data_IF_005207401880
#
_entry.id   IF_005207401880
#
_cell.length_a   1.000
_cell.length_b   1.000
_cell.length_c   1.000
_cell.angle_alpha   90.00
_cell.angle_beta   90.00
_cell.angle_gamma   90.00
#
_symmetry.space_group_name_H-M   'P 1'
#
loop_
_entity.id
_entity.type
_entity.pdbx_description
1 polymer ?
#
# COMPACT_ATOMS: atom_id res chain seq x y z
N UNK A 1 -17.63 -1.29 0.45
CA UNK A 1 -16.65 -0.80 -0.23
C UNK A 1 -16.15 0.50 0.35
N UNK A 2 -14.94 0.37 -0.07
CA UNK A 2 -14.21 1.94 0.64
C UNK A 2 -14.14 2.94 -0.82
N UNK A 3 -14.70 4.36 -0.35
CA UNK A 3 -14.38 5.69 -1.52
C UNK A 3 -13.79 5.62 -2.32
N UNK A 4 -13.24 4.51 -3.74
CA UNK A 4 -11.86 5.36 -4.10
C UNK A 4 -11.58 6.60 -4.52
N UNK A 5 -10.95 7.79 -3.90
CA UNK A 5 -10.69 8.73 -4.68
C UNK A 5 -9.93 8.35 -5.92
N UNK A 6 -10.47 8.88 -6.87
CA UNK A 6 -10.24 8.49 -8.07
C UNK A 6 -9.06 9.65 -8.48
N UNK A 7 -8.62 11.27 -7.92
CA UNK A 7 -7.90 11.55 -8.19
C UNK A 7 -6.59 11.41 -7.72
N UNK A 8 -6.50 10.53 -6.63
CA UNK A 8 -5.54 9.85 -5.87
C UNK A 8 -4.86 9.00 -7.01
N UNK A 9 -5.50 8.07 -7.35
CA UNK A 9 -4.79 7.10 -9.04
C UNK A 9 -4.74 7.39 -10.15
N UNK A 10 -4.95 8.39 -10.38
CA UNK A 10 -4.70 8.97 -12.07
C UNK A 10 -3.20 9.39 -12.36
N UNK A 11 -2.96 9.21 -13.32
CA UNK A 11 -1.72 9.19 -14.22
C UNK A 11 -0.46 8.45 -13.32
N UNK A 12 -0.83 7.72 -12.15
CA UNK A 12 0.55 6.71 -11.31
C UNK A 12 1.33 6.34 -12.97
N UNK A 13 2.42 5.88 -12.26
CA UNK A 13 3.56 5.54 -13.21
C UNK A 13 3.51 3.82 -13.37
N UNK A 14 3.42 3.77 -11.52
CA UNK A 14 3.77 2.42 -11.02
C UNK A 14 3.17 2.71 -9.48
N UNK A 15 3.00 1.12 -9.10
CA UNK A 15 2.48 1.02 -7.71
C UNK A 15 3.58 0.23 -6.88
N UNK A 16 4.09 1.07 -5.84
CA UNK A 16 5.33 0.68 -4.94
C UNK A 16 4.59 0.14 -3.76
N UNK A 17 4.70 -1.01 -3.25
CA UNK A 17 4.71 -2.00 -1.90
C UNK A 17 5.92 -1.68 -1.05
N UNK A 18 5.46 -1.36 -0.03
CA UNK A 18 6.77 -1.18 0.90
C UNK A 18 6.46 -2.60 2.11
N UNK A 19 7.57 -3.42 1.64
CA UNK A 19 7.15 -4.93 2.53
C UNK A 19 8.40 -5.06 3.43
N UNK A 20 9.16 -3.86 3.65
CA UNK A 20 10.16 -3.94 4.74
C UNK A 20 9.38 -4.36 6.17
N UNK A 21 8.30 -3.78 6.58
CA UNK A 21 7.59 -4.36 7.97
C UNK A 21 7.13 -6.02 8.12
N UNK A 22 6.98 -6.76 6.75
CA UNK A 22 6.74 -8.04 6.35
C UNK A 22 7.82 -9.08 6.25
N UNK A 23 8.81 -9.02 7.37
CA UNK A 23 9.90 -9.85 6.98
C UNK A 23 9.97 -11.38 6.91
N UNK A 24 8.46 -12.03 7.32
CA UNK A 24 8.12 -13.36 7.43
C UNK A 24 7.73 -13.51 5.65
N UNK A 25 6.90 -12.74 4.68
CA UNK A 25 7.14 -13.17 3.58
C UNK A 25 8.43 -13.69 3.01
N UNK A 26 7.49 -14.86 2.40
CA UNK A 26 8.92 -15.77 2.12
C UNK A 26 9.06 -14.77 0.06
N UNK A 27 9.92 -15.04 -0.62
CA UNK A 27 10.40 -14.68 -1.89
C UNK A 27 8.89 -14.51 -2.95
N UNK A 28 8.66 -15.31 -2.74
CA UNK A 28 7.22 -16.26 -3.42
C UNK A 28 6.22 -15.72 -3.19
N UNK A 29 5.93 -15.07 -2.02
CA UNK A 29 4.40 -14.66 -1.50
C UNK A 29 4.65 -13.08 -2.02
N UNK A 30 5.92 -12.88 -1.73
CA UNK A 30 5.81 -11.13 -2.41
C UNK A 30 5.82 -10.80 -3.91
N UNK A 31 6.43 -12.20 -5.05
CA UNK A 31 6.21 -11.93 -5.80
C UNK A 31 4.62 -12.13 -6.09
N UNK A 32 3.28 -13.02 -5.79
CA UNK A 32 1.96 -13.30 -5.82
C UNK A 32 1.82 -11.85 -5.39
N UNK A 33 1.96 -11.52 -4.60
CA UNK A 33 0.99 -10.32 -3.75
C UNK A 33 1.48 -8.97 -5.37
N UNK A 34 2.65 -8.53 -5.97
CA UNK A 34 3.01 -8.14 -6.72
C UNK A 34 2.70 -8.21 -8.12
N UNK A 35 2.33 -9.68 -8.59
CA UNK A 35 1.62 -10.15 -9.72
C UNK A 35 -0.12 -9.82 -9.60
N UNK A 36 -0.52 -10.04 -8.56
CA UNK A 36 -1.85 -9.85 -8.79
C UNK A 36 -1.99 -8.54 -8.79
N UNK A 37 -1.45 -7.30 -7.76
CA UNK A 37 -1.81 -6.33 -7.91
C UNK A 37 -1.59 -5.49 -9.21
N UNK A 38 -0.73 -5.74 -9.74
CA UNK A 38 -0.03 -5.28 -11.16
C UNK A 38 -1.16 -6.08 -12.11
N UNK A 39 -1.49 -7.02 -12.10
CA UNK A 39 -2.59 -7.57 -13.24
C UNK A 39 -3.88 -6.75 -12.59
N UNK A 40 -4.16 -6.94 -11.26
CA UNK A 40 -5.63 -6.01 -11.47
C UNK A 40 -5.89 -4.35 -11.64
N UNK A 41 -4.67 -3.94 -11.41
CA UNK A 41 -4.55 -2.01 -11.88
C UNK A 41 -3.65 -2.01 -13.06
N UNK A 42 -3.27 -3.03 -13.70
CA UNK A 42 -3.03 -2.73 -14.98
C UNK A 42 -1.25 -1.64 -14.81
N UNK A 43 -0.64 -1.81 -13.80
CA UNK A 43 0.14 -0.90 -13.39
C UNK A 43 1.75 -1.60 -12.96
N UNK A 44 2.90 -1.55 -13.22
CA UNK A 44 3.98 -1.73 -12.74
C UNK A 44 4.32 -1.91 -11.63
N UNK A 45 4.72 -3.04 -10.76
CA UNK A 45 4.61 -2.93 -8.81
C UNK A 45 6.19 -3.48 -9.37
N UNK A 46 6.79 -2.76 -7.81
CA UNK A 46 8.20 -2.72 -7.47
C UNK A 46 8.16 -2.51 -5.87
N UNK A 47 8.90 -3.64 -5.32
CA UNK A 47 9.10 -3.52 -3.58
C UNK A 47 10.15 -2.38 -3.42
N UNK A 48 9.86 -1.44 -3.04
CA UNK A 48 10.43 -0.52 -2.74
C UNK A 48 10.00 0.47 -1.34
N UNK A 49 10.78 1.13 -0.77
CA UNK A 49 10.00 1.96 0.06
C UNK A 49 10.34 2.99 0.41
N UNK A 50 9.68 4.33 1.06
CA UNK A 50 9.35 5.63 0.39
C UNK A 50 10.72 6.15 0.14
N UNK A 51 11.83 6.22 0.75
CA UNK A 51 13.39 6.60 0.75
C UNK A 51 14.20 5.88 -0.73
N UNK A 52 13.95 4.78 -0.64
CA UNK A 52 14.10 4.66 -1.60
C UNK A 52 13.62 4.86 -3.20
N UNK A 53 12.33 5.04 -3.45
CA UNK A 53 11.61 5.92 -4.04
C UNK A 53 12.23 7.30 -4.47
N UNK A 54 11.92 8.38 -3.29
CA UNK A 54 12.36 9.56 -3.10
C UNK A 54 14.07 9.85 -3.59
N UNK A 55 14.93 8.75 -3.58
CA UNK A 55 16.23 8.73 -4.02
C UNK A 55 16.09 8.76 -5.78
N UNK A 56 14.95 7.67 -6.14
CA UNK A 56 15.21 7.14 -7.38
C UNK A 56 14.46 8.01 -8.44
N UNK A 57 13.58 9.23 -7.75
CA UNK A 57 13.29 10.03 -8.29
C UNK A 57 14.00 11.21 -9.01
N UNK A 58 14.82 11.10 -7.67
CA UNK A 58 15.95 12.50 -7.85
C UNK A 58 14.65 14.06 -8.04
N UNK A 59 15.34 14.23 -8.99
CA UNK A 59 14.94 16.23 -9.31
C UNK A 59 13.49 15.65 -9.95
N UNK A 60 12.88 14.63 -10.49
CA UNK A 60 11.24 14.55 -10.38
C UNK A 60 10.46 14.58 -9.01
N UNK A 61 11.25 14.09 -8.34
CA UNK A 61 10.34 14.77 -6.55
C UNK A 61 10.36 16.08 -6.81
N UNK A 62 9.27 16.65 -6.83
CA UNK A 62 9.10 18.09 -6.81
C UNK A 62 9.58 18.68 -5.53
N UNK A 63 10.43 19.40 -4.70
CA UNK A 63 10.37 19.65 -3.74
C UNK A 63 9.53 21.05 -3.41
N UNK A 64 8.16 21.11 -3.57
CA UNK A 64 7.11 22.18 -3.05
C UNK A 64 6.05 21.06 -2.84
N UNK A 65 5.82 19.48 -3.07
CA UNK A 65 4.64 18.74 -2.88
C UNK A 65 5.04 17.47 -2.31
N UNK A 66 5.86 16.99 -2.21
CA UNK A 66 6.57 15.69 -2.06
C UNK A 66 5.83 14.84 -2.93
N UNK A 67 5.67 15.02 -4.08
CA UNK A 67 4.85 14.44 -5.09
C UNK A 67 5.59 12.97 -5.93
N UNK A 68 5.28 12.01 -5.61
CA UNK A 68 5.48 10.73 -6.25
C UNK A 68 5.19 10.78 -7.25
N UNK A 69 6.11 10.05 -8.64
CA UNK A 69 5.49 9.68 -9.98
C UNK A 69 4.30 8.71 -10.01
N UNK A 70 4.50 7.72 -8.94
CA UNK A 70 3.30 6.95 -8.59
C UNK A 70 2.94 6.48 -7.26
N UNK A 71 2.31 5.41 -7.06
CA UNK A 71 1.59 5.40 -5.53
C UNK A 71 2.37 4.43 -4.69
N UNK A 72 2.67 4.99 -3.41
CA UNK A 72 3.31 4.21 -2.36
C UNK A 72 1.95 3.54 -1.47
N UNK A 73 2.19 1.93 -1.27
CA UNK A 73 1.01 1.19 -0.54
C UNK A 73 2.49 0.73 0.56
N UNK A 74 2.46 1.35 1.97
CA UNK A 74 3.23 0.99 3.32
C UNK A 74 2.41 0.75 4.14
N UNK A 75 2.66 -0.76 4.68
CA UNK A 75 2.29 -1.24 5.48
C UNK A 75 2.89 -0.95 6.69
N UNK A 76 2.74 -0.54 7.63
CA UNK A 76 3.27 -0.13 9.14
C UNK A 76 3.11 -0.88 10.55
N UNK A 77 1.93 -2.03 10.35
CA UNK A 77 1.57 -2.57 11.87
C UNK A 77 0.85 -3.68 11.10
N UNK A 78 1.14 -5.05 11.94
CA UNK A 78 0.37 -5.79 11.62
C UNK A 78 0.43 -6.46 12.84
N UNK A 79 -1.12 -6.82 13.48
CA UNK A 79 -1.41 -7.66 14.57
C UNK A 79 -2.51 -9.22 13.75
N UNK A 80 -1.67 -9.87 14.40
CA UNK A 80 -2.72 -11.26 14.50
C UNK A 80 -2.96 -11.89 15.86
N UNK A 81 -3.85 -12.25 15.85
CA UNK A 81 -4.62 -12.97 16.95
C UNK A 81 -5.34 -14.23 16.44
N UNK A 82 -5.73 -15.40 17.83
CA UNK A 82 -6.47 -16.15 17.50
C UNK A 82 -7.78 -16.43 16.12
N UNK A 83 -8.74 -15.11 16.35
CA UNK A 83 -9.32 -15.06 15.94
C UNK A 83 -9.15 -13.98 14.36
N UNK A 84 -8.66 -13.04 14.34
CA UNK A 84 -8.23 -12.51 13.34
C UNK A 84 -6.97 -11.55 13.24
N UNK A 85 -6.67 -10.61 12.53
CA UNK A 85 -6.23 -10.32 12.03
C UNK A 85 -6.06 -8.45 12.01
N UNK A 86 -5.26 -7.51 12.27
CA UNK A 86 -5.49 -6.09 11.70
C UNK A 86 -4.47 -5.41 11.00
N UNK A 87 -4.45 -5.13 10.03
CA UNK A 87 -3.72 -4.56 8.63
C UNK A 87 -3.29 -3.02 9.11
N UNK A 88 -2.71 -1.82 9.51
CA UNK A 88 -2.71 -0.66 9.63
C UNK A 88 -1.51 -0.35 8.14
N UNK A 89 -1.94 0.49 7.63
CA UNK A 89 -0.57 0.79 6.72
C UNK A 89 -1.26 2.34 5.91
N UNK A 90 -0.72 2.84 5.01
CA UNK A 90 -1.11 4.50 3.62
C UNK A 90 -0.63 3.61 2.93
N UNK A 91 -1.61 4.65 2.23
CA UNK A 91 -1.56 5.22 0.40
C UNK A 91 -1.24 6.38 0.64
N UNK A 92 0.41 6.74 0.11
CA UNK A 92 1.09 8.24 -0.28
C UNK A 92 1.18 8.16 -1.99
N UNK A 93 1.00 9.15 -2.03
CA UNK A 93 1.37 9.98 -3.52
C UNK A 93 2.09 11.22 -3.13
N UNK A 94 1.26 11.85 -2.13
CA UNK A 94 1.85 13.51 -2.03
C UNK A 94 1.97 13.55 -0.52
N UNK A 95 2.33 14.78 -0.43
CA UNK A 95 2.27 15.46 1.21
C UNK A 95 0.87 15.07 1.43
N UNK A 96 0.07 16.30 0.67
CA UNK A 96 -1.59 16.40 0.80
C UNK A 96 -2.43 14.99 0.23
N UNK A 97 -1.96 14.11 0.14
CA UNK A 97 -2.37 12.82 -0.56
C UNK A 97 -2.28 11.65 -0.09
N UNK A 98 -1.98 12.02 0.95
CA UNK A 98 -1.74 10.48 2.24
C UNK A 98 -2.78 9.90 2.64
N UNK A 99 -3.23 8.65 2.58
CA UNK A 99 -4.41 8.18 3.40
C UNK A 99 -3.61 6.72 4.24
N UNK A 100 -4.27 7.27 5.56
CA UNK A 100 -3.90 5.98 6.50
C UNK A 100 -5.41 5.21 6.14
N UNK A 101 -5.00 3.78 6.63
CA UNK A 101 -6.21 2.76 6.09
C UNK A 101 -6.01 1.46 7.59
N UNK A 102 -6.63 1.55 8.16
CA UNK A 102 -7.19 -0.44 8.84
C UNK A 102 -8.15 -0.65 8.26
N UNK A 103 -7.37 -2.16 7.84
CA UNK A 103 -7.95 -3.46 7.57
C UNK A 103 -8.26 -4.28 8.61
N UNK A 104 -9.34 -4.92 8.75
CA UNK A 104 -9.71 -5.73 9.86
C UNK A 104 -9.75 -7.34 9.29
N UNK A 105 -9.38 -8.18 9.48
CA UNK A 105 -9.58 -9.77 8.69
C UNK A 105 -10.19 -10.28 10.20
N UNK A 106 -11.12 -11.59 9.20
CA UNK A 106 -11.43 -12.94 10.15
C UNK A 106 -10.86 -13.63 9.56
N UNK A 107 -10.74 -14.95 10.36
CA UNK A 107 -10.52 -16.23 10.07
C UNK A 107 -11.75 -16.91 10.16
N UNK A 108 -12.72 -17.20 9.03
CA UNK A 108 -13.18 -18.09 8.64
C UNK A 108 -13.58 -19.03 8.05
N UNK A 109 -13.91 -20.21 8.11
CA UNK A 109 -13.99 -21.27 7.40
C UNK A 109 -12.56 -21.64 7.02
N UNK A 110 -11.12 -21.27 7.32
CA UNK A 110 -9.79 -21.63 7.31
C UNK A 110 -9.69 -20.59 6.23
N UNK A 111 -10.55 -19.24 5.57
CA UNK A 111 -10.20 -18.25 4.56
C UNK A 111 -9.88 -17.09 5.46
N UNK A 112 -9.04 -16.17 5.69
CA UNK A 112 -8.68 -14.68 5.72
C UNK A 112 -10.01 -13.90 4.85
N UNK A 113 -11.23 -12.97 5.75
CA UNK A 113 -12.24 -12.44 5.15
C UNK A 113 -11.75 -10.87 5.77
N UNK A 114 -11.96 -9.69 4.69
CA UNK A 114 -12.37 -8.81 5.44
C UNK A 114 -13.59 -8.29 5.91
N UNK A 115 -13.58 -7.88 7.20
CA UNK A 115 -14.71 -7.69 7.78
C UNK A 115 -14.92 -5.94 8.01
N UNK A 116 -13.78 -5.20 8.10
CA UNK A 116 -13.78 -4.04 7.95
C UNK A 116 -12.38 -3.40 7.49
N UNK A 117 -12.79 -2.15 6.53
CA UNK A 117 -11.49 -1.51 5.66
C UNK A 117 -12.13 0.06 5.71
N UNK A 118 -11.55 0.90 6.92
CA UNK A 118 -11.91 2.46 6.92
C UNK A 118 -10.28 3.13 6.84
N UNK A 119 -10.68 3.95 6.63
CA UNK A 119 -9.56 5.37 6.49
C UNK A 119 -9.39 5.84 8.41
N UNK A 120 -8.32 5.30 8.13
CA UNK A 120 -7.88 6.45 9.71
C UNK A 120 -7.51 7.64 9.35
N UNK A 121 -7.24 8.11 8.50
CA UNK A 121 -7.13 9.97 8.82
C UNK A 121 -6.66 9.98 7.04
N UNK A 122 -7.00 11.11 6.55
CA UNK A 122 -7.16 12.06 5.29
C UNK A 122 -6.00 13.06 5.17
N UNK A 123 -5.06 13.25 5.16
CA UNK A 123 -4.02 14.42 4.72
C UNK A 123 -4.32 15.53 3.76
#
# INVERSE_FOLDING_TARGET
MMPIDEALNADMKYIAIDFSVLTHLAAEDKQYIEEYIGSRFAAPVRDATFEQLKESEGDDFTDNGMVLSGVLLQIDKVEISEHGAVIEGMKYRSGNGAVGIAIQLELKDGAWKVIEAANNWIS
#
